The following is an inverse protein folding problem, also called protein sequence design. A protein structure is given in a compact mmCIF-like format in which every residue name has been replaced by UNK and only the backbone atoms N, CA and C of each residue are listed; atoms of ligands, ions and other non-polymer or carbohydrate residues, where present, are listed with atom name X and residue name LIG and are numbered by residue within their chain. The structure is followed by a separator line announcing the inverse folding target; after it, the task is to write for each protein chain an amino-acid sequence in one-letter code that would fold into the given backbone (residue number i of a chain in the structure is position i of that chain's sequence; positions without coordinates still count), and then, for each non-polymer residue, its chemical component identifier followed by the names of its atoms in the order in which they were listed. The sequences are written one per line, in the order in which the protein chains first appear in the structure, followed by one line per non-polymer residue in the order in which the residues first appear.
data_IF_503512234986
#
_entry.id   IF_503512234986
#
_cell.length_a   1.000
_cell.length_b   1.000
_cell.length_c   1.000
_cell.angle_alpha   90.00
_cell.angle_beta   90.00
_cell.angle_gamma   90.00
#
_symmetry.space_group_name_H-M   'P 1'
#
loop_
_entity.id
_entity.type
_entity.pdbx_description
1 polymer ?
#
# COMPACT_ATOMS: atom_id res chain seq x y z
N UNK A 1 4.78 18.67 9.21
CA UNK A 1 5.46 17.99 7.63
C UNK A 1 4.48 17.25 8.00
N UNK A 2 4.19 16.24 6.93
CA UNK A 2 3.22 15.11 6.69
C UNK A 2 4.25 13.97 6.41
N UNK A 3 4.64 12.83 6.72
CA UNK A 3 5.01 11.81 6.20
C UNK A 3 4.70 11.27 4.78
N UNK A 4 5.63 11.33 3.75
CA UNK A 4 5.19 10.13 2.77
C UNK A 4 4.87 9.01 2.86
N UNK A 5 3.70 8.16 2.36
CA UNK A 5 3.67 6.93 2.60
C UNK A 5 3.16 6.47 0.88
N UNK A 6 3.84 4.80 1.18
CA UNK A 6 3.86 4.50 -0.69
C UNK A 6 3.40 2.72 -0.36
N UNK A 7 2.59 2.52 -1.28
CA UNK A 7 2.06 0.97 -1.50
C UNK A 7 3.42 0.75 -2.67
N UNK A 8 4.09 -0.49 -2.00
CA UNK A 8 5.38 -0.88 -2.57
C UNK A 8 4.59 -2.24 -3.47
N UNK A 9 4.89 -2.69 -4.35
CA UNK A 9 4.36 -4.09 -5.33
C UNK A 9 5.39 -4.91 -5.71
N UNK A 10 5.32 -6.29 -5.87
CA UNK A 10 6.21 -7.00 -6.40
C UNK A 10 5.33 -7.90 -7.12
N UNK A 11 6.45 -8.36 -7.30
CA UNK A 11 5.60 -9.23 -8.90
C UNK A 11 5.88 -11.39 -8.02
N UNK A 12 4.98 -12.04 -7.93
CA UNK A 12 4.66 -13.12 -7.77
C UNK A 12 4.96 -14.09 -8.90
N UNK A 13 5.09 -15.62 -8.46
CA UNK A 13 4.98 -16.57 -9.56
C UNK A 13 3.97 -16.71 -10.38
N UNK A 14 2.76 -16.10 -9.75
CA UNK A 14 1.17 -16.40 -9.82
C UNK A 14 0.85 -14.84 -10.83
N UNK A 15 0.79 -14.89 -12.40
CA UNK A 15 0.29 -13.69 -13.19
C UNK A 15 -1.00 -13.27 -12.55
N UNK A 16 -0.51 -11.75 -12.16
CA UNK A 16 -1.49 -11.53 -11.81
C UNK A 16 -1.93 -11.22 -10.47
N UNK A 17 -1.15 -12.00 -9.84
CA UNK A 17 -1.25 -11.99 -8.53
C UNK A 17 0.37 -10.84 -7.95
N UNK A 18 0.25 -10.08 -6.86
CA UNK A 18 0.97 -9.14 -5.98
C UNK A 18 1.21 -9.31 -4.63
N UNK A 19 2.16 -9.34 -4.59
CA UNK A 19 2.96 -8.80 -3.12
C UNK A 19 2.80 -7.38 -2.61
N UNK A 20 2.04 -7.02 -1.61
CA UNK A 20 2.03 -5.73 -1.41
C UNK A 20 2.57 -5.55 -0.03
N UNK A 21 3.25 -4.32 0.34
CA UNK A 21 3.64 -3.91 1.46
C UNK A 21 3.82 -2.08 1.95
N UNK A 22 3.30 -1.81 2.65
CA UNK A 22 3.46 -0.68 2.93
C UNK A 22 4.55 0.17 3.40
N UNK A 23 5.18 1.45 2.75
CA UNK A 23 6.52 1.79 3.08
C UNK A 23 6.03 3.16 3.24
N UNK A 24 7.05 3.72 4.59
CA UNK A 24 7.20 5.02 4.91
C UNK A 24 8.60 5.60 5.16
N UNK A 25 8.90 6.52 4.73
CA UNK A 25 9.87 7.12 3.93
C UNK A 25 9.90 8.55 3.34
N UNK A 26 10.65 9.10 3.66
CA UNK A 26 10.92 10.98 3.25
C UNK A 26 11.55 10.22 1.69
N UNK A 27 12.47 9.47 1.62
CA UNK A 27 12.77 9.50 0.02
C UNK A 27 12.86 7.64 -0.33
N UNK A 28 12.27 7.32 -1.14
CA UNK A 28 12.09 5.96 -1.50
C UNK A 28 13.41 5.17 -2.36
N UNK A 29 14.50 6.26 -2.75
CA UNK A 29 15.44 5.63 -2.73
C UNK A 29 16.17 5.62 -1.91
N UNK A 30 16.17 5.91 -1.06
CA UNK A 30 17.00 5.31 0.52
C UNK A 30 16.30 4.27 0.68
N UNK A 31 17.25 4.01 2.21
CA UNK A 31 17.03 2.75 3.22
C UNK A 31 15.67 3.37 3.85
N UNK A 32 14.64 2.25 3.02
CA UNK A 32 13.20 2.36 3.90
C UNK A 32 13.15 1.47 4.80
N UNK A 33 11.48 2.07 5.40
CA UNK A 33 10.84 0.47 6.39
C UNK A 33 9.56 0.14 5.72
N UNK A 34 9.78 -1.16 5.00
CA UNK A 34 8.77 -1.84 4.60
C UNK A 34 8.07 -2.85 5.22
N UNK A 35 6.98 -2.62 5.97
CA UNK A 35 5.86 -3.16 6.44
C UNK A 35 4.60 -4.13 5.42
N UNK A 36 4.54 -5.36 5.80
CA UNK A 36 3.71 -6.44 5.26
C UNK A 36 3.20 -7.19 5.83
N UNK A 37 2.17 -8.13 5.39
CA UNK A 37 2.07 -9.24 6.04
C UNK A 37 2.13 -10.44 5.43
N UNK A 38 2.87 -11.79 6.15
CA UNK A 38 2.79 -13.15 5.00
C UNK A 38 1.93 -14.22 5.83
N UNK A 39 1.59 -14.92 4.93
CA UNK A 39 1.58 -16.92 5.76
C UNK A 39 2.45 -17.31 6.19
N UNK A 40 2.09 -17.61 7.13
CA UNK A 40 3.05 -18.21 7.87
C UNK A 40 3.09 -19.64 7.51
N UNK A 41 4.66 -20.18 7.52
CA UNK A 41 4.60 -21.58 7.25
C UNK A 41 5.16 -22.40 8.92
N UNK A 42 4.82 -23.61 8.95
CA UNK A 42 3.50 -24.90 7.88
C UNK A 42 2.36 -24.62 8.13
N UNK A 43 1.32 -24.57 6.70
CA UNK A 43 -0.01 -24.61 6.57
C UNK A 43 -0.52 -24.39 7.92
N UNK A 44 -1.45 -23.41 8.22
CA UNK A 44 -2.24 -23.42 9.40
C UNK A 44 -1.51 -22.22 10.31
N UNK A 45 -0.13 -21.94 10.34
CA UNK A 45 0.02 -21.00 11.01
C UNK A 45 -0.42 -19.63 10.03
N UNK A 46 -0.92 -18.83 10.75
CA UNK A 46 -2.35 -17.97 10.57
C UNK A 46 -1.47 -16.89 10.04
N UNK A 47 -1.50 -15.01 9.39
CA UNK A 47 -0.58 -14.13 8.73
C UNK A 47 -0.27 -13.16 9.78
N UNK A 48 1.01 -13.45 9.85
CA UNK A 48 2.51 -12.54 10.55
C UNK A 48 2.26 -11.44 10.12
N UNK A 49 2.73 -10.51 10.97
CA UNK A 49 3.55 -9.46 10.94
C UNK A 49 4.54 -9.64 10.26
N UNK A 50 5.89 -8.57 9.25
CA UNK A 50 7.08 -8.83 8.70
C UNK A 50 7.26 -6.91 8.76
N UNK A 51 8.42 -6.41 9.37
CA UNK A 51 8.69 -5.04 8.82
C UNK A 51 10.09 -5.73 8.09
N UNK A 52 10.50 -5.13 7.43
CA UNK A 52 12.17 -5.36 6.70
C UNK A 52 12.49 -3.66 7.06
N UNK A 53 13.21 -3.27 7.95
CA UNK A 53 14.27 -2.48 8.14
C UNK A 53 15.27 -2.49 6.90
N UNK A 54 15.41 -1.02 6.62
CA UNK A 54 16.79 -0.63 5.79
C UNK A 54 16.18 -1.75 4.35
N UNK A 55 14.87 -1.27 4.12
CA UNK A 55 14.59 -1.98 2.93
C UNK A 55 15.20 -1.14 1.37
N UNK A 56 16.14 -1.89 0.35
CA UNK A 56 16.29 -1.05 -0.74
C UNK A 56 15.43 -1.77 -1.42
N UNK A 57 14.34 -0.78 -1.99
CA UNK A 57 13.44 -1.38 -2.81
C UNK A 57 14.13 -2.15 -4.40
N UNK A 58 14.48 -1.07 -4.94
CA UNK A 58 15.66 -1.63 -6.44
C UNK A 58 16.51 -2.79 -6.28
N UNK A 59 16.62 -2.77 -5.08
CA UNK A 59 17.24 -4.41 -4.79
C UNK A 59 16.77 -5.45 -4.95
N UNK A 60 15.61 -5.49 -4.76
CA UNK A 60 14.56 -6.96 -5.11
C UNK A 60 14.33 -6.91 -6.59
N UNK A 61 14.78 -8.36 -7.00
CA UNK A 61 14.66 -8.46 -8.21
C UNK A 61 12.57 -8.36 -8.84
N UNK A 62 11.92 -8.72 -7.91
CA UNK A 62 11.03 -9.25 -7.39
C UNK A 62 10.17 -7.47 -7.43
N UNK A 63 10.82 -6.57 -7.80
CA UNK A 63 9.77 -5.09 -7.33
C UNK A 63 9.82 -4.17 -8.24
N UNK A 64 8.12 -4.29 -8.66
CA UNK A 64 7.60 -3.46 -9.81
C UNK A 64 7.43 -2.19 -9.57
N UNK A 65 7.27 -1.71 -8.32
CA UNK A 65 6.88 -0.06 -8.54
C UNK A 65 6.16 0.33 -7.28
N UNK A 66 6.44 1.68 -7.31
CA UNK A 66 5.52 1.99 -5.95
C UNK A 66 4.50 3.15 -6.36
N UNK A 67 2.82 3.09 -5.32
CA UNK A 67 2.03 4.19 -5.49
C UNK A 67 2.31 4.89 -4.18
N UNK A 68 2.90 5.82 -5.15
CA UNK A 68 2.41 6.80 -3.56
C UNK A 68 1.06 8.06 -3.38
N UNK A 69 0.78 7.35 -1.88
CA UNK A 69 -0.49 7.84 -1.07
C UNK A 69 -0.42 9.26 -1.03
N UNK A 70 -1.57 10.01 -0.21
CA UNK A 70 -1.62 11.39 -0.44
C UNK A 70 -0.66 10.67 1.11
N UNK A 71 -0.08 12.42 1.46
CA UNK A 71 1.07 12.78 2.76
C UNK A 71 -0.12 12.55 4.08
N UNK A 72 1.02 11.44 5.23
CA UNK A 72 -0.13 11.20 6.30
C UNK A 72 0.45 12.64 7.20
N UNK A 73 -0.88 13.27 7.88
CA UNK A 73 -0.51 14.26 8.55
C UNK A 73 -0.07 13.28 10.24
N UNK A 74 1.25 12.58 10.19
CA UNK A 74 1.32 12.13 11.84
C UNK A 74 3.25 12.68 11.51
N UNK A 75 3.50 12.14 12.92
CA UNK A 75 4.73 11.96 12.69
C UNK A 75 5.87 10.35 12.13
N UNK A 76 6.86 10.21 11.59
CA UNK A 76 7.33 9.08 10.96
C UNK A 76 6.82 7.75 12.33
N UNK A 77 7.50 8.23 12.93
CA UNK A 77 7.41 7.43 14.70
C UNK A 77 6.11 7.08 14.97
N UNK A 78 5.07 8.06 15.18
CA UNK A 78 3.51 7.75 15.35
C UNK A 78 3.05 7.32 13.75
N UNK A 79 3.26 7.02 12.97
CA UNK A 79 2.59 6.42 11.84
C UNK A 79 3.59 4.78 11.67
N UNK A 80 4.68 4.58 11.67
CA UNK A 80 5.39 3.69 12.21
C UNK A 80 4.33 2.63 13.24
N UNK A 81 4.39 3.16 14.71
CA UNK A 81 3.58 3.03 15.61
C UNK A 81 2.12 2.74 15.06
N UNK A 82 1.50 3.18 14.40
CA UNK A 82 0.30 3.20 14.06
C UNK A 82 0.07 1.44 13.34
N UNK A 83 0.69 1.69 12.24
CA UNK A 83 0.92 0.57 11.21
C UNK A 83 0.63 -0.42 12.52
N UNK A 84 2.16 -0.92 12.98
CA UNK A 84 2.53 -1.75 13.83
C UNK A 84 1.54 -1.80 14.72
N UNK A 85 0.51 -1.48 14.98
CA UNK A 85 -0.76 -1.71 15.83
C UNK A 85 -1.43 -2.61 14.76
N UNK A 86 -1.97 -2.65 13.13
CA UNK A 86 -3.40 -3.12 12.88
C UNK A 86 -2.83 -4.60 12.70
N UNK A 87 -3.88 -5.58 13.34
CA UNK A 87 -3.34 -6.64 13.84
C UNK A 87 -3.34 -7.22 12.32
N UNK A 88 -2.46 -8.75 12.11
CA UNK A 88 -2.24 -9.36 10.57
C UNK A 88 -3.13 -9.84 10.24
N UNK A 89 -4.71 -10.56 11.48
CA UNK A 89 -5.68 -10.75 10.98
C UNK A 89 -6.74 -10.26 10.49
N UNK A 90 -7.30 -10.80 9.79
CA UNK A 90 -8.53 -9.99 8.97
C UNK A 90 -9.19 -9.42 10.41
N UNK A 91 -10.11 -8.07 10.14
CA UNK A 91 -11.04 -8.01 11.00
C UNK A 91 -12.63 -8.01 10.41
N UNK A 92 -13.40 -8.71 10.90
CA UNK A 92 -14.52 -9.77 10.43
C UNK A 92 -15.66 -8.51 9.63
N UNK A 93 -15.10 -6.97 10.10
CA UNK A 93 -16.18 -6.27 9.56
C UNK A 93 -15.62 -5.92 7.72
N UNK A 94 -14.47 -6.20 7.66
CA UNK A 94 -13.81 -5.15 6.49
C UNK A 94 -13.15 -6.43 5.96
N UNK A 95 -13.57 -7.30 5.27
CA UNK A 95 -13.19 -8.47 3.88
C UNK A 95 -13.83 -7.24 2.66
N UNK A 96 -12.62 -7.28 2.04
CA UNK A 96 -13.49 -6.79 0.81
C UNK A 96 -13.76 -7.65 -0.12
N UNK A 97 -15.01 -7.29 -0.63
CA UNK A 97 -16.19 -8.37 -1.69
C UNK A 97 -15.36 -9.01 -2.64
N UNK A 98 -14.54 -8.46 -2.99
CA UNK A 98 -13.84 -8.82 -4.03
C UNK A 98 -12.59 -10.16 -3.96
N UNK A 99 -13.01 -10.56 -2.62
CA UNK A 99 -11.76 -11.44 -2.41
C UNK A 99 -12.20 -12.49 -0.94
N UNK A 100 -11.83 -13.72 -1.72
CA UNK A 100 -12.68 -14.92 -1.25
C UNK A 100 -11.47 -15.13 0.39
N UNK A 101 -10.25 -14.70 0.23
CA UNK A 101 -9.24 -14.53 1.44
C UNK A 101 -8.41 -13.77 1.74
N UNK A 102 -8.21 -13.13 3.23
CA UNK A 102 -7.47 -12.56 3.70
C UNK A 102 -6.16 -12.40 3.08
N UNK A 103 -5.49 -11.36 2.76
CA UNK A 103 -4.59 -11.25 2.30
C UNK A 103 -3.52 -9.81 2.27
N UNK A 104 -2.37 -10.27 2.11
CA UNK A 104 -1.36 -8.74 2.53
C UNK A 104 -1.92 -7.55 1.58
N UNK A 105 -2.99 -7.58 0.36
CA UNK A 105 -3.33 -6.78 -0.14
C UNK A 105 -4.18 -5.57 0.82
N UNK A 106 -5.49 -6.89 1.09
CA UNK A 106 -6.47 -6.55 2.16
C UNK A 106 -6.04 -6.06 3.40
N UNK A 107 -4.71 -5.94 3.98
CA UNK A 107 -4.19 -5.55 5.23
C UNK A 107 -3.70 -4.30 4.94
N UNK A 108 -3.04 -4.15 3.72
CA UNK A 108 -2.69 -2.81 3.00
C UNK A 108 -3.67 -1.80 3.57
N UNK A 109 -5.04 -2.58 2.21
CA UNK A 109 -6.10 -1.50 2.32
C UNK A 109 -6.54 -1.07 3.45
N UNK A 110 -6.91 -2.31 4.50
CA UNK A 110 -7.34 -2.17 6.20
C UNK A 110 -6.50 -1.25 6.71
N UNK A 111 -5.20 -0.79 6.82
CA UNK A 111 -3.87 0.11 7.41
C UNK A 111 -4.52 1.45 6.57
N UNK A 112 -4.77 1.89 5.54
CA UNK A 112 -4.88 2.66 4.64
C UNK A 112 -6.46 3.39 5.18
N UNK A 113 -7.56 2.28 5.05
CA UNK A 113 -9.08 2.60 5.64
C UNK A 113 -8.70 3.62 7.06
N UNK A 114 -8.20 2.62 8.12
CA UNK A 114 -7.82 3.13 9.66
C UNK A 114 -7.09 4.67 9.57
N UNK A 115 -5.91 4.89 8.48
CA UNK A 115 -5.77 6.42 8.63
C UNK A 115 -6.53 7.38 8.55
N UNK A 116 -7.46 6.74 7.23
CA UNK A 116 -8.65 7.71 6.60
C UNK A 116 -9.34 8.20 8.07
N UNK A 117 -10.49 6.89 8.84
CA UNK A 117 -10.73 6.95 9.58
C UNK A 117 -10.43 7.83 10.90
N UNK A 118 -8.84 7.58 11.12
CA UNK A 118 -8.34 8.32 11.99
C UNK A 118 -8.51 10.02 11.43
N UNK A 119 -8.29 10.50 10.05
CA UNK A 119 -8.48 11.71 9.71
C UNK A 119 -6.68 12.46 9.31
N UNK A 120 -5.77 11.20 9.92
CA UNK A 120 -4.40 11.58 9.07
C UNK A 120 -4.08 11.55 7.93
N UNK A 121 -5.13 10.77 7.23
CA UNK A 121 -4.68 10.90 5.64
C UNK A 121 -6.05 11.93 4.87
N UNK A 122 -6.15 13.15 4.43
CA UNK A 122 -7.38 13.68 4.03
C UNK A 122 -8.04 12.71 3.20
N UNK A 123 -9.34 12.42 3.01
CA UNK A 123 -9.63 11.53 2.29
C UNK A 123 -10.36 12.46 0.95
N UNK A 124 -9.37 13.02 -0.21
CA UNK A 124 -9.64 13.26 -1.20
C UNK A 124 -9.77 12.05 -2.21
N UNK A 125 -10.32 10.74 -0.98
CA UNK A 125 -10.21 9.54 -2.35
C UNK A 125 -11.74 9.92 -2.22
N UNK A 126 -12.48 10.62 -2.24
CA UNK A 126 -13.97 10.22 -2.94
C UNK A 126 -14.64 9.89 -1.94
N UNK A 127 -16.02 9.50 -1.74
CA UNK A 127 -16.90 8.31 -1.54
C UNK A 127 -16.87 7.28 -1.69
N UNK A 128 -15.70 7.29 -2.33
CA UNK A 128 -15.32 5.62 -3.61
C UNK A 128 -14.92 4.43 -2.24
N UNK A 129 -15.98 3.39 -2.28
CA UNK A 129 -16.07 2.11 -1.31
C UNK A 129 -14.17 2.27 -1.60
N UNK A 130 -13.88 1.10 -0.14
CA UNK A 130 -12.53 1.00 -0.06
C UNK A 130 -11.08 -0.07 -0.99
N UNK A 131 -12.91 -0.58 -2.04
CA UNK A 131 -12.77 -1.43 -2.81
C UNK A 131 -11.82 -0.71 -4.11
N UNK A 132 -12.70 0.67 -4.49
CA UNK A 132 -11.88 1.58 -5.16
C UNK A 132 -10.69 2.02 -5.04
N UNK A 133 -10.29 2.24 -3.89
CA UNK A 133 -8.91 2.20 -3.66
C UNK A 133 -8.18 0.66 -4.36
N UNK A 134 -7.88 -0.39 -3.37
CA UNK A 134 -7.73 -1.40 -4.68
C UNK A 134 -7.70 -1.50 -5.91
N UNK A 135 -8.97 -1.35 -6.35
CA UNK A 135 -9.12 -1.60 -8.05
C UNK A 135 -7.85 -0.45 -8.42
N UNK A 136 -8.54 0.81 -7.91
CA UNK A 136 -7.15 1.71 -8.76
C UNK A 136 -5.95 1.35 -8.37
N UNK A 137 -4.79 0.64 -7.64
CA UNK A 137 -4.02 0.37 -7.37
C UNK A 137 -3.69 -0.61 -8.17
N UNK A 138 -4.50 -1.48 -8.84
CA UNK A 138 -4.02 -2.86 -9.46
C UNK A 138 -4.66 -2.25 -10.99
N UNK A 139 -5.58 -1.39 -11.08
CA UNK A 139 -5.43 -0.32 -12.43
C UNK A 139 -4.04 -0.01 -12.65
N UNK A 140 -3.43 1.48 -11.83
CA UNK A 140 -2.31 2.05 -12.26
C UNK A 140 -1.15 0.82 -12.63
N UNK A 141 -0.99 -0.36 -11.78
CA UNK A 141 0.07 -1.53 -11.86
C UNK A 141 -0.31 -2.30 -13.41
N UNK A 142 -1.91 -2.31 -13.55
CA UNK A 142 -1.63 -3.38 -14.55
C UNK A 142 -1.33 -2.33 -16.40
N UNK A 143 -1.77 -0.77 -15.82
CA UNK A 143 -1.51 0.09 -17.17
C UNK A 143 0.03 -0.17 -17.20
N UNK A 144 0.64 0.15 -16.00
CA UNK A 144 2.39 -0.46 -15.87
C UNK A 144 2.80 -1.18 -16.70
N UNK A 145 2.37 -2.41 -16.79
CA UNK A 145 2.62 -3.79 -17.05
C UNK A 145 2.55 -3.47 -18.74
N UNK A 146 1.46 -2.82 -18.95
CA UNK A 146 0.86 -2.31 -20.63
C UNK A 146 2.21 -1.54 -21.34
N UNK A 147 3.45 -0.70 -20.43
CA UNK A 147 3.93 0.20 -20.74
C UNK A 147 3.56 1.60 -21.06
N UNK A 148 2.31 2.15 -20.01
CA UNK A 148 2.51 3.27 -19.89
C UNK A 148 3.50 4.22 -18.97
N UNK A 149 3.36 5.30 -19.31
CA UNK A 149 4.70 6.22 -18.83
C UNK A 149 4.37 6.68 -17.40
N UNK A 150 5.24 6.50 -17.02
CA UNK A 150 5.55 6.86 -15.04
C UNK A 150 6.93 7.67 -14.69
N UNK A 151 6.38 8.48 -13.44
CA UNK A 151 7.42 8.97 -13.17
C UNK A 151 8.82 8.00 -12.63
N UNK A 152 10.10 8.47 -12.64
CA UNK A 152 11.33 7.90 -12.35
C UNK A 152 11.40 8.48 -11.54
N UNK A 153 11.50 8.18 -9.96
CA UNK A 153 12.38 9.16 -8.59
C UNK A 153 13.55 7.95 -8.51
N UNK A 154 14.75 8.53 -8.94
CA UNK A 154 15.99 7.69 -9.20
C UNK A 154 15.96 6.49 -10.04
N UNK A 155 15.91 5.25 -9.89
CA UNK A 155 15.79 4.01 -10.94
C UNK A 155 14.21 3.55 -10.37
N UNK A 156 13.42 3.81 -9.12
CA UNK A 156 12.52 3.81 -8.66
C UNK A 156 10.65 3.96 -9.69
N UNK A 157 10.35 3.36 -9.92
CA UNK A 157 8.85 4.10 -10.90
C UNK A 157 7.73 3.75 -9.84
N UNK A 158 7.45 5.34 -9.79
CA UNK A 158 6.67 6.13 -9.09
C UNK A 158 5.04 6.26 -9.80
N UNK A 159 3.58 5.44 -9.21
CA UNK A 159 2.71 5.78 -9.64
C UNK A 159 2.51 6.88 -8.53
N UNK A 160 1.86 8.25 -9.07
CA UNK A 160 0.91 9.02 -8.38
C UNK A 160 -0.44 8.59 -8.16
N UNK A 161 -0.73 8.07 -7.15
CA UNK A 161 -2.17 8.03 -6.57
C UNK A 161 -3.10 9.35 -7.16
N UNK A 162 -4.03 9.03 -8.05
CA UNK A 162 -4.65 10.61 -8.42
C UNK A 162 -5.25 11.38 -7.41
N UNK A 163 -5.15 12.68 -7.10
CA UNK A 163 -6.22 13.35 -6.71
C UNK A 163 -6.97 13.57 -7.12
N UNK A 164 -8.30 13.34 -6.64
CA UNK A 164 -9.38 13.49 -7.30
C UNK A 164 -10.38 15.22 -6.60
N UNK A 165 -9.95 16.04 -7.63
CA UNK A 165 -10.56 17.02 -7.67
C UNK A 165 -12.18 16.82 -7.49
N UNK A 166 -13.00 16.84 -6.29
CA UNK A 166 -14.60 16.29 -6.50
C UNK A 166 -15.00 17.61 -6.92
N UNK A 167 -15.66 16.69 -8.31
CA UNK A 167 -16.36 17.73 -9.44
C UNK A 167 -17.54 18.08 -8.29
N UNK A 168 -17.94 19.62 -8.71
CA UNK A 168 -18.79 20.07 -7.55
C UNK A 168 -20.34 19.64 -8.23
N UNK A 169 -20.82 18.99 -7.98
CA UNK A 169 -21.99 18.93 -8.68
C UNK A 169 -23.17 20.05 -8.65
N UNK A 170 -22.90 21.24 -9.48
CA UNK A 170 -24.09 22.08 -9.35
C UNK A 170 -25.09 22.01 -9.87
#
# INVERSE_FOLDING_TARGET
MGVPLYVALYTTEVSGDYYWALVVGDNICDRVTAYQIKKGSPCGAGWLKGDKKNAGLEASRTFLCCVQLPTVHKTKQALEAFITQVPAVPDDRNALDSHDEWSCAQWVVDVIRRLCEDKSIKPDLGKSSWEGVYFRIVVLVQDYQRGAQFEMVGNIPVLQYPVWEEEEED
#
